data_IF_813267443340
#
_entry.id   IF_813267443340
#
_cell.length_a   1.000
_cell.length_b   1.000
_cell.length_c   1.000
_cell.angle_alpha   90.00
_cell.angle_beta   90.00
_cell.angle_gamma   90.00
#
_symmetry.space_group_name_H-M   'P 1'
#
loop_
_entity.id
_entity.type
_entity.pdbx_description
1 polymer ?
#
# COMPACT_ATOMS: atom_id res chain seq x y z
N UNK A 1 25.28 21.98 -5.79
CA UNK A 1 23.45 21.73 -5.41
C UNK A 1 22.91 22.07 -5.21
N UNK A 2 21.99 22.84 -4.99
CA UNK A 2 21.06 23.48 -4.55
C UNK A 2 20.19 22.22 -3.31
N UNK A 3 20.59 22.47 -2.15
CA UNK A 3 19.75 21.43 -1.32
C UNK A 3 18.58 22.64 -1.11
N UNK A 4 17.77 21.40 -1.79
CA UNK A 4 16.55 21.80 -1.54
C UNK A 4 15.88 20.88 -0.20
N UNK A 5 15.76 22.15 0.83
CA UNK A 5 15.32 21.32 1.51
C UNK A 5 13.67 21.33 1.78
N UNK A 6 13.39 19.55 1.31
CA UNK A 6 12.48 18.92 0.95
C UNK A 6 11.79 18.82 2.05
N UNK A 7 10.73 19.23 2.45
CA UNK A 7 9.56 19.52 3.71
C UNK A 7 9.28 18.40 3.31
N UNK A 8 9.15 16.85 4.03
CA UNK A 8 8.47 15.92 3.27
C UNK A 8 6.60 16.34 3.44
N UNK A 9 5.81 15.58 2.49
CA UNK A 9 4.70 15.82 1.81
C UNK A 9 4.03 15.66 3.18
N UNK A 10 3.04 16.37 3.49
CA UNK A 10 1.81 15.85 4.18
C UNK A 10 0.88 14.63 3.53
N UNK A 11 0.48 13.67 4.09
CA UNK A 11 -0.07 12.44 3.70
C UNK A 11 -1.68 12.67 3.45
N UNK A 12 -1.60 13.59 3.77
CA UNK A 12 -3.85 13.81 4.27
C UNK A 12 -3.83 15.11 3.04
N UNK A 13 -2.58 15.80 3.05
CA UNK A 13 -2.39 17.27 1.99
C UNK A 13 -2.42 17.02 0.81
N UNK A 14 -2.81 16.54 -0.12
CA UNK A 14 -2.57 16.08 -1.25
C UNK A 14 -1.56 17.34 -2.20
N UNK A 15 -2.24 18.65 -2.23
CA UNK A 15 -1.23 19.58 -2.53
C UNK A 15 0.09 19.44 -2.34
N UNK A 16 0.37 19.16 -1.29
CA UNK A 16 1.42 18.90 -0.74
C UNK A 16 2.62 17.98 -1.24
N UNK A 17 2.05 17.17 -1.88
CA UNK A 17 2.41 16.14 -2.96
C UNK A 17 3.71 16.55 -4.26
N UNK A 18 4.61 15.75 -4.17
CA UNK A 18 5.59 16.05 -4.61
C UNK A 18 5.42 15.43 -6.30
N UNK A 19 5.71 16.21 -7.44
CA UNK A 19 5.83 15.12 -8.41
C UNK A 19 6.72 13.78 -8.59
N UNK A 20 6.18 13.01 -9.19
CA UNK A 20 6.90 11.75 -8.95
C UNK A 20 8.03 11.18 -9.69
N UNK A 21 9.11 10.82 -8.94
CA UNK A 21 10.74 10.63 -9.87
C UNK A 21 11.45 9.27 -8.99
N UNK A 22 11.37 7.99 -10.11
CA UNK A 22 11.99 7.29 -10.02
C UNK A 22 13.02 7.07 -8.60
N UNK A 23 13.28 7.70 -8.61
CA UNK A 23 14.87 7.52 -7.57
C UNK A 23 14.49 7.77 -5.87
N UNK A 24 12.84 9.01 -6.19
CA UNK A 24 12.54 8.89 -4.66
C UNK A 24 12.34 7.76 -3.72
N UNK A 25 11.74 6.85 -4.53
CA UNK A 25 11.73 5.35 -3.38
C UNK A 25 12.61 4.66 -2.53
N UNK A 26 13.60 5.21 -3.04
CA UNK A 26 14.99 4.36 -2.60
C UNK A 26 15.46 5.51 -1.10
N UNK A 27 14.94 7.15 -1.15
CA UNK A 27 15.12 7.91 -0.24
C UNK A 27 14.02 7.78 0.72
N UNK A 28 12.98 6.89 0.12
CA UNK A 28 11.50 7.45 1.39
C UNK A 28 11.14 6.93 2.67
N UNK A 29 11.05 7.38 3.70
CA UNK A 29 10.46 6.37 4.28
C UNK A 29 9.43 5.85 4.60
N UNK A 30 8.82 5.66 3.05
CA UNK A 30 7.65 4.67 2.81
C UNK A 30 6.47 5.44 2.92
N UNK A 31 6.07 6.26 2.88
CA UNK A 31 4.63 6.76 2.99
C UNK A 31 3.67 6.15 2.42
N UNK A 32 3.48 5.82 1.01
CA UNK A 32 2.90 4.79 0.41
C UNK A 32 2.55 3.53 0.94
N UNK A 33 3.65 3.19 1.91
CA UNK A 33 3.35 2.01 2.36
C UNK A 33 2.70 2.11 3.81
N UNK A 34 2.36 3.66 4.21
CA UNK A 34 1.48 3.79 5.21
C UNK A 34 -0.15 4.37 4.90
N UNK A 35 0.03 4.59 3.92
CA UNK A 35 -1.44 4.84 3.33
C UNK A 35 -2.69 3.34 3.41
N UNK A 36 -3.77 3.35 3.69
CA UNK A 36 -4.52 2.21 3.10
C UNK A 36 -4.54 1.64 2.10
N UNK A 37 -4.42 0.01 1.92
CA UNK A 37 -4.69 -0.34 0.56
C UNK A 37 -5.42 -1.09 0.07
N UNK A 38 -6.13 -0.66 -0.66
CA UNK A 38 -7.32 -2.03 -1.13
C UNK A 38 -6.90 -2.84 -2.50
N UNK A 39 -7.47 -3.90 -2.44
CA UNK A 39 -6.82 -4.86 -2.62
C UNK A 39 -8.32 -5.75 -3.78
N UNK A 40 -8.06 -6.23 -4.76
CA UNK A 40 -9.25 -7.07 -5.12
C UNK A 40 -8.81 -8.97 -4.99
N UNK A 41 -9.45 -9.81 -5.40
CA UNK A 41 -9.60 -11.04 -5.36
C UNK A 41 -7.91 -11.49 -5.55
N UNK A 42 -7.92 -11.02 -7.16
CA UNK A 42 -7.06 -11.51 -8.02
C UNK A 42 -5.53 -10.87 -7.51
N UNK A 43 -5.91 -9.14 -6.77
CA UNK A 43 -4.06 -9.23 -5.80
C UNK A 43 -4.08 -10.09 -4.68
N UNK A 44 -4.95 -10.55 -3.98
CA UNK A 44 -4.85 -11.29 -3.01
C UNK A 44 -4.31 -12.77 -3.65
N UNK A 45 -4.79 -13.29 -4.41
CA UNK A 45 -4.34 -14.66 -5.18
C UNK A 45 -2.69 -14.35 -5.66
N UNK A 46 -2.38 -12.92 -6.15
CA UNK A 46 -1.56 -12.74 -6.56
C UNK A 46 -0.12 -12.65 -5.21
N UNK A 47 -0.86 -12.30 -4.44
CA UNK A 47 0.28 -11.64 -3.23
C UNK A 47 0.05 -13.01 -2.30
N UNK A 48 -0.43 -14.10 -2.68
CA UNK A 48 -0.63 -15.68 -2.44
C UNK A 48 -1.40 -15.72 -0.74
N UNK A 49 -2.64 -15.18 -0.70
CA UNK A 49 -2.81 -14.92 0.93
C UNK A 49 -4.23 -15.71 0.38
N UNK A 50 -4.70 -16.22 -1.17
CA UNK A 50 -5.91 -16.41 -1.56
C UNK A 50 -5.63 -17.91 -2.44
N UNK A 51 -5.75 -18.75 -2.74
CA UNK A 51 -5.64 -19.60 -3.28
C UNK A 51 -6.18 -19.55 -4.57
N UNK A 52 -6.36 -20.11 -5.58
CA UNK A 52 -6.58 -19.85 -7.24
C UNK A 52 -8.12 -20.53 -6.79
N UNK A 53 -7.88 -21.63 -6.12
CA UNK A 53 -9.04 -22.74 -6.59
C UNK A 53 -10.45 -21.91 -5.64
N UNK A 54 -9.68 -21.25 -4.30
CA UNK A 54 -10.97 -19.99 -3.81
C UNK A 54 -11.72 -19.16 -4.84
N UNK A 55 -11.51 -19.06 -5.69
CA UNK A 55 -12.01 -17.97 -7.04
C UNK A 55 -13.41 -18.40 -6.68
N UNK A 56 -14.00 -19.39 -6.76
CA UNK A 56 -15.55 -19.56 -6.87
C UNK A 56 -16.20 -19.29 -5.23
N UNK A 57 -15.72 -19.05 -4.61
CA UNK A 57 -15.66 -19.01 -3.33
C UNK A 57 -16.80 -17.53 -2.88
N UNK A 58 -17.55 -17.47 -2.18
CA UNK A 58 -18.04 -16.23 -1.71
C UNK A 58 -16.93 -15.21 -1.10
N UNK A 59 -16.63 -14.50 -1.45
CA UNK A 59 -15.82 -12.94 -1.11
C UNK A 59 -16.01 -13.19 0.21
N UNK A 60 -17.33 -12.83 1.09
CA UNK A 60 -17.45 -12.55 2.21
C UNK A 60 -16.62 -13.88 3.44
N UNK A 61 -16.76 -15.10 2.93
CA UNK A 61 -16.00 -16.34 3.38
C UNK A 61 -14.06 -15.61 3.40
N UNK A 62 -14.04 -15.64 2.78
CA UNK A 62 -12.89 -14.71 2.28
C UNK A 62 -12.35 -13.63 3.18
N UNK A 63 -13.09 -12.99 3.36
CA UNK A 63 -12.59 -11.72 3.99
C UNK A 63 -12.66 -12.02 5.23
N UNK A 64 -14.13 -12.82 5.81
CA UNK A 64 -13.82 -13.51 7.37
C UNK A 64 -12.56 -14.26 7.63
N UNK A 65 -11.90 -15.15 6.82
CA UNK A 65 -11.14 -16.16 7.07
C UNK A 65 -9.90 -15.16 7.53
N UNK A 66 -9.59 -14.21 6.41
CA UNK A 66 -8.62 -12.81 6.09
C UNK A 66 -8.35 -11.77 7.64
N UNK A 67 -9.47 -11.68 8.01
CA UNK A 67 -9.89 -10.79 9.40
C UNK A 67 -9.43 -11.74 10.20
N UNK A 68 -9.82 -13.02 10.36
CA UNK A 68 -9.35 -13.74 11.37
C UNK A 68 -8.02 -13.61 11.41
N UNK A 69 -7.33 -13.78 10.43
CA UNK A 69 -5.88 -13.86 10.47
C UNK A 69 -5.05 -12.84 10.48
N UNK A 70 -5.49 -11.68 10.81
CA UNK A 70 -5.39 -9.78 11.04
C UNK A 70 -4.49 -9.73 9.18
N UNK A 71 -4.83 -10.10 8.27
CA UNK A 71 -4.25 -9.93 7.05
C UNK A 71 -5.33 -8.40 6.53
N UNK A 72 -6.88 -8.70 6.85
CA UNK A 72 -7.17 -7.74 5.87
C UNK A 72 -8.10 -7.42 7.23
N UNK A 73 -8.13 -5.79 7.58
CA UNK A 73 -9.28 -4.84 8.11
C UNK A 73 -10.22 -4.64 8.11
N UNK A 74 -10.68 -4.44 6.42
CA UNK A 74 -11.95 -4.27 6.34
C UNK A 74 -12.34 -4.92 4.61
N UNK A 75 -13.88 -4.93 4.44
CA UNK A 75 -13.56 -5.83 3.27
C UNK A 75 -15.43 -4.92 3.01
N UNK A 76 -14.87 -4.36 1.83
CA UNK A 76 -16.52 -3.64 1.19
C UNK A 76 -17.44 -4.38 0.36
N UNK A 77 -18.70 -5.13 0.60
CA UNK A 77 -19.30 -6.42 -0.33
C UNK A 77 -19.72 -5.58 -1.35
N UNK A 78 -19.86 -4.41 -1.63
CA UNK A 78 -20.60 -3.25 -2.77
C UNK A 78 -19.77 -4.06 -3.62
N UNK A 79 -17.91 -3.01 -3.36
CA UNK A 79 -17.46 -3.07 -4.63
C UNK A 79 -16.46 -4.39 -4.78
N UNK A 80 -16.55 -5.12 -3.79
CA UNK A 80 -15.87 -5.97 -3.70
C UNK A 80 -14.54 -5.89 -3.40
N UNK A 81 -14.15 -4.78 -2.68
CA UNK A 81 -12.97 -4.53 -2.04
C UNK A 81 -12.39 -5.08 -0.76
N UNK A 82 -11.06 -5.38 -0.68
CA UNK A 82 -10.23 -5.82 0.86
C UNK A 82 -9.45 -5.06 1.08
N UNK A 83 -9.10 -4.06 2.49
CA UNK A 83 -8.23 -3.10 2.77
C UNK A 83 -8.11 -4.23 3.96
N UNK A 84 -6.47 -4.08 3.29
CA UNK A 84 -4.91 -4.75 4.06
C UNK A 84 -4.97 -4.11 5.49
N UNK A 85 -4.39 -4.85 6.40
CA UNK A 85 -4.39 -4.45 8.13
C UNK A 85 -3.34 -3.89 7.45
N UNK A 86 -3.45 -2.48 8.67
CA UNK A 86 -2.00 -1.63 9.02
C UNK A 86 -1.74 -2.05 10.26
N UNK A 87 -0.63 -1.55 10.82
CA UNK A 87 -0.28 -2.34 12.41
C UNK A 87 -0.61 -0.83 13.00
N UNK A 88 -0.27 -0.85 14.34
CA UNK A 88 -0.80 0.26 15.18
C UNK A 88 -0.03 1.60 14.73
N UNK A 89 0.99 1.45 14.16
CA UNK A 89 2.05 2.73 13.69
C UNK A 89 1.58 3.28 12.58
N UNK A 90 0.41 2.55 11.77
CA UNK A 90 -0.16 2.99 10.31
C UNK A 90 1.10 2.19 9.07
N UNK A 91 1.99 1.34 9.51
CA UNK A 91 2.47 0.92 8.38
C UNK A 91 1.87 -0.43 7.94
N UNK A 92 1.77 -0.60 6.90
CA UNK A 92 1.36 -1.50 6.12
C UNK A 92 2.01 -2.72 6.44
N UNK A 93 0.86 -3.80 6.73
CA UNK A 93 1.59 -5.22 7.27
C UNK A 93 2.68 -6.04 6.43
N UNK A 94 2.71 -5.72 5.48
CA UNK A 94 4.27 -6.37 4.39
C UNK A 94 5.14 -5.28 4.11
N UNK A 95 5.59 -4.09 5.05
CA UNK A 95 6.53 -3.25 5.11
C UNK A 95 7.44 -3.64 6.56
N UNK A 96 8.72 -3.89 5.62
CA UNK A 96 9.84 -4.12 6.57
C UNK A 96 10.51 -3.16 7.02
N UNK A 97 10.02 -3.09 8.51
CA UNK A 97 10.50 -2.20 9.58
C UNK A 97 12.04 -1.97 9.88
N UNK A 98 13.09 -2.48 9.45
CA UNK A 98 14.48 -2.06 9.16
C UNK A 98 14.73 -1.63 7.57
N UNK A 99 14.28 -2.13 6.93
CA UNK A 99 15.32 -1.65 5.41
C UNK A 99 14.10 -0.56 4.84
N UNK A 100 12.60 -0.86 5.66
CA UNK A 100 11.48 0.38 4.97
C UNK A 100 10.91 -0.44 3.39
N UNK A 101 11.24 -1.48 3.03
CA UNK A 101 11.07 -2.10 1.60
C UNK A 101 9.65 -2.68 2.00
N UNK A 102 9.04 -3.22 1.05
CA UNK A 102 7.77 -3.90 1.10
C UNK A 102 8.25 -5.18 0.90
N UNK A 103 7.86 -6.22 2.03
CA UNK A 103 8.68 -7.47 1.73
C UNK A 103 8.01 -8.64 0.46
N UNK A 104 7.05 -8.03 -0.38
CA UNK A 104 6.25 -8.79 -1.29
C UNK A 104 6.54 -7.88 -2.81
N UNK A 105 7.26 -7.63 -2.91
CA UNK A 105 7.70 -6.50 -3.92
C UNK A 105 6.75 -6.49 -5.32
N UNK A 106 7.28 -7.95 -5.82
CA UNK A 106 6.85 -8.60 -7.26
C UNK A 106 5.95 -9.25 -6.98
N UNK A 107 5.06 -9.52 -5.54
CA UNK A 107 3.59 -9.90 -5.51
C UNK A 107 2.75 -8.81 -5.07
N UNK A 108 3.35 -7.26 -4.74
CA UNK A 108 2.13 -6.44 -4.50
C UNK A 108 0.94 -5.75 -5.26
N UNK A 109 0.04 -5.98 -4.81
CA UNK A 109 -1.99 -5.42 -5.65
C UNK A 109 -1.25 -4.40 -6.50
N UNK A 110 -2.12 -4.12 -7.43
CA UNK A 110 -2.09 -2.91 -8.58
C UNK A 110 -2.00 -1.84 -7.84
N UNK A 111 -2.71 -1.42 -6.70
CA UNK A 111 -2.46 -0.29 -6.20
C UNK A 111 -1.31 -0.03 -6.26
N UNK A 112 -0.45 -0.54 -5.06
CA UNK A 112 0.73 -0.24 -5.02
C UNK A 112 1.57 -0.34 -5.89
N UNK A 113 1.38 -1.30 -6.87
CA UNK A 113 2.37 -1.29 -8.33
C UNK A 113 2.68 -0.57 -9.03
N UNK A 114 0.98 0.09 -9.73
CA UNK A 114 0.57 1.27 -9.93
C UNK A 114 0.80 2.90 -9.53
N UNK A 115 1.14 2.57 -8.08
CA UNK A 115 1.85 4.04 -7.65
C UNK A 115 2.88 4.85 -8.31
N UNK A 116 2.82 6.34 -8.40
CA UNK A 116 1.56 6.94 -7.96
C UNK A 116 1.17 7.67 -9.30
N UNK A 117 1.07 6.49 -10.61
CA UNK A 117 0.08 6.43 -11.67
C UNK A 117 -1.60 6.74 -11.20
N UNK A 118 -1.84 5.97 -10.17
CA UNK A 118 -3.12 5.73 -9.72
C UNK A 118 -2.60 6.03 -7.87
N UNK A 119 -3.97 6.53 -7.36
CA UNK A 119 -4.13 7.46 -6.42
C UNK A 119 -4.52 8.41 -5.98
N UNK A 120 -4.89 9.19 -4.95
CA UNK A 120 -5.46 10.14 -4.28
C UNK A 120 -4.70 11.49 -5.21
N UNK A 121 -3.71 11.45 -5.94
CA UNK A 121 -3.46 12.46 -6.75
C UNK A 121 -2.49 11.97 -7.76
N UNK A 122 -2.54 11.24 -8.81
CA UNK A 122 -2.14 11.23 -9.95
C UNK A 122 -0.78 11.50 -10.40
N UNK A 123 -0.03 10.97 -10.89
CA UNK A 123 1.19 11.39 -10.60
C UNK A 123 1.99 12.08 -9.78
N UNK A 124 1.65 12.21 -8.46
CA UNK A 124 2.17 12.81 -7.32
C UNK A 124 2.70 11.56 -5.97
N UNK A 125 3.72 11.92 -5.60
CA UNK A 125 3.89 10.81 -4.40
C UNK A 125 3.97 11.61 -3.20
N UNK A 126 3.29 11.47 -1.45
CA UNK A 126 3.40 11.42 -0.71
C UNK A 126 4.68 11.55 -0.12
N UNK A 127 5.71 11.82 -0.83
CA UNK A 127 6.94 11.28 -0.35
C UNK A 127 7.43 12.13 0.77
N UNK A 128 8.27 11.01 1.77
CA UNK A 128 9.09 11.69 3.16
C UNK A 128 10.39 11.37 2.81
N UNK A 129 11.59 11.86 3.47
CA UNK A 129 12.39 11.66 3.09
C UNK A 129 13.22 10.71 4.17
N UNK A 130 13.99 9.59 3.95
CA UNK A 130 14.25 8.95 5.13
C UNK A 130 15.28 10.03 6.79
N UNK A 131 14.76 10.16 7.64
CA UNK A 131 15.81 11.11 8.82
C UNK A 131 17.01 10.52 9.00
N UNK A 132 18.29 10.79 8.61
CA UNK A 132 19.49 10.38 9.22
C UNK A 132 19.73 10.37 10.51
#
# INVERSE_FOLDING_TARGET
>A
MKTLLIVGADLDRTETWIRYEKSMCHACASSCCTMPVEARLSDLIRMELVDEFERGEPLKNIAKRLMKDGVVERFNQKTGLFTLTRMSNNDCYFLNRKTRLCTIYDKRPETCRNHPKIGPRPGYCAFKPIEA
#
